data_IF_469195030140
#
_entry.id   IF_469195030140
#
_cell.length_a   1.000
_cell.length_b   1.000
_cell.length_c   1.000
_cell.angle_alpha   90.00
_cell.angle_beta   90.00
_cell.angle_gamma   90.00
#
_symmetry.space_group_name_H-M   'P 1'
#
loop_
_entity.id
_entity.type
_entity.pdbx_description
1 polymer ?
#
# COMPACT_ATOMS: atom_id res chain seq x y z
N UNK A 1 -34.14 -8.64 32.18
CA UNK A 1 -34.10 -7.96 30.85
C UNK A 1 -33.58 -7.50 29.92
N UNK A 2 -32.38 -7.63 29.38
CA UNK A 2 -31.26 -6.92 28.80
C UNK A 2 -31.44 -6.86 27.68
N UNK A 3 -31.16 -6.10 26.54
CA UNK A 3 -31.25 -5.29 25.61
C UNK A 3 -29.36 -5.94 24.87
N UNK A 4 -29.72 -6.49 23.58
CA UNK A 4 -28.71 -7.14 22.99
C UNK A 4 -27.69 -5.69 22.20
N UNK A 5 -26.36 -6.44 21.83
CA UNK A 5 -25.80 -5.98 21.49
C UNK A 5 -25.73 -5.18 20.03
N UNK A 6 -25.56 -4.17 19.44
CA UNK A 6 -25.44 -3.62 17.90
C UNK A 6 -23.46 -3.78 17.44
N UNK A 7 -23.64 -4.81 16.79
CA UNK A 7 -22.69 -5.19 15.68
C UNK A 7 -22.45 -3.78 15.00
N UNK A 8 -21.50 -3.24 15.14
CA UNK A 8 -21.31 -2.13 14.11
C UNK A 8 -20.22 -2.86 12.83
N UNK A 9 -20.18 -3.08 11.87
CA UNK A 9 -20.06 -3.10 10.54
C UNK A 9 -18.68 -2.28 10.46
N UNK A 10 -17.32 -2.75 10.27
CA UNK A 10 -15.63 -2.19 9.86
C UNK A 10 -16.15 -0.95 8.55
N UNK A 11 -15.66 0.33 8.50
CA UNK A 11 -15.42 1.23 7.97
C UNK A 11 -15.05 0.96 7.21
N UNK A 12 -14.65 0.40 5.80
CA UNK A 12 -13.53 0.31 4.41
C UNK A 12 -12.86 1.44 4.60
N UNK A 13 -11.41 1.28 4.98
CA UNK A 13 -10.70 2.08 4.58
C UNK A 13 -10.27 2.30 3.26
N UNK A 14 -9.97 3.93 2.91
CA UNK A 14 -9.81 4.20 1.35
C UNK A 14 -8.52 4.87 1.72
N UNK A 15 -7.12 4.34 1.33
CA UNK A 15 -5.84 4.98 1.12
C UNK A 15 -6.40 6.33 -0.04
N UNK A 16 -5.27 7.47 0.84
CA UNK A 16 -5.34 8.41 0.46
C UNK A 16 -4.36 8.51 -1.29
N UNK A 17 -5.24 8.60 -2.35
CA UNK A 17 -4.26 9.05 -3.55
C UNK A 17 -3.24 9.63 -3.55
N UNK A 18 -1.52 9.90 -4.45
CA UNK A 18 -0.81 10.74 -4.12
C UNK A 18 -1.14 12.05 -4.84
N UNK A 19 -1.22 13.30 -4.34
CA UNK A 19 -1.60 14.89 -4.69
C UNK A 19 -0.33 15.23 -5.47
N UNK A 20 -1.00 15.00 -6.97
CA UNK A 20 -0.35 16.02 -7.81
C UNK A 20 -0.54 17.05 -7.79
N UNK A 21 0.14 18.62 -7.58
CA UNK A 21 -0.41 19.70 -7.49
C UNK A 21 -0.12 19.91 -8.87
N UNK A 22 -1.56 20.14 -9.48
CA UNK A 22 -1.57 20.85 -10.80
C UNK A 22 -2.77 22.08 -10.82
N UNK A 23 -2.01 22.90 -11.26
CA UNK A 23 -2.58 24.28 -11.43
C UNK A 23 -3.82 24.01 -12.73
N UNK A 24 -5.07 24.55 -12.19
CA UNK A 24 -5.95 24.35 -12.90
C UNK A 24 -6.18 24.64 -14.34
N UNK A 25 -7.51 23.80 -14.95
CA UNK A 25 -8.41 24.82 -15.92
C UNK A 25 -9.87 23.88 -15.85
N UNK A 26 -11.17 24.88 -15.56
CA UNK A 26 -12.71 24.54 -16.12
C UNK A 26 -13.27 23.53 -16.44
N UNK A 27 -14.17 23.29 -15.74
CA UNK A 27 -15.18 22.37 -15.92
C UNK A 27 -15.76 22.63 -17.21
N UNK A 28 -16.49 21.13 -17.66
CA UNK A 28 -17.58 21.25 -18.30
C UNK A 28 -18.21 19.72 -18.28
N UNK A 29 -19.65 19.41 -17.75
CA UNK A 29 -20.41 18.85 -18.04
C UNK A 29 -21.10 17.76 -19.33
N UNK A 30 -20.97 16.40 -18.86
CA UNK A 30 -21.60 15.81 -20.05
C UNK A 30 -21.67 14.25 -19.48
N UNK A 31 -22.92 13.90 -19.17
CA UNK A 31 -23.62 13.09 -18.76
C UNK A 31 -24.13 12.02 -19.85
N UNK A 32 -23.31 10.98 -20.05
CA UNK A 32 -23.62 9.86 -20.94
C UNK A 32 -23.29 8.58 -20.58
N UNK A 33 -24.76 8.05 -20.40
CA UNK A 33 -24.82 6.21 -20.38
C UNK A 33 -24.59 5.06 -21.53
N UNK A 34 -23.84 4.48 -21.31
CA UNK A 34 -23.09 3.84 -22.41
C UNK A 34 -22.49 3.05 -22.37
N UNK A 35 -23.31 1.44 -22.32
CA UNK A 35 -22.55 0.26 -23.56
C UNK A 35 -21.94 -0.29 -22.51
N UNK A 36 -22.13 -1.95 -22.28
CA UNK A 36 -21.58 -2.85 -21.54
C UNK A 36 -20.55 -3.19 -22.13
N UNK A 37 -19.01 -3.19 -20.94
CA UNK A 37 -17.46 -3.21 -21.09
C UNK A 37 -17.80 -4.90 -21.53
N UNK A 38 -17.49 -5.02 -22.96
CA UNK A 38 -17.15 -6.05 -23.66
C UNK A 38 -15.41 -6.92 -22.48
N UNK A 39 -15.45 -7.20 -21.75
CA UNK A 39 -14.29 -7.59 -21.34
C UNK A 39 -13.24 -8.61 -22.10
N UNK A 40 -12.44 -8.33 -22.78
CA UNK A 40 -11.34 -8.87 -22.86
C UNK A 40 -10.69 -8.99 -22.23
N UNK A 41 -10.13 -10.83 -22.33
CA UNK A 41 -9.40 -11.48 -21.11
C UNK A 41 -8.18 -10.62 -20.94
N UNK A 42 -8.13 -10.39 -19.54
CA UNK A 42 -7.12 -9.33 -19.53
C UNK A 42 -5.98 -10.48 -19.27
N UNK A 43 -4.58 -10.17 -19.80
CA UNK A 43 -3.64 -11.04 -19.94
C UNK A 43 -2.79 -11.08 -18.59
N UNK A 44 -2.58 -12.65 -18.24
CA UNK A 44 -2.71 -13.28 -16.58
C UNK A 44 -1.42 -12.62 -16.53
N UNK A 45 -1.17 -12.53 -15.41
CA UNK A 45 0.56 -12.22 -14.89
C UNK A 45 1.20 -13.09 -14.45
N UNK A 46 2.52 -13.78 -15.36
CA UNK A 46 3.41 -14.91 -14.60
C UNK A 46 3.86 -14.03 -13.53
N UNK A 47 3.69 -15.05 -12.52
CA UNK A 47 4.52 -15.20 -11.31
C UNK A 47 3.54 -15.70 -10.34
N UNK A 48 3.99 -15.68 -8.85
CA UNK A 48 2.90 -16.26 -7.80
C UNK A 48 2.77 -14.76 -7.17
N UNK A 49 1.86 -14.23 -6.17
CA UNK A 49 1.77 -14.09 -5.03
C UNK A 49 3.08 -13.85 -3.43
N UNK A 50 3.70 -12.44 -3.69
CA UNK A 50 4.49 -12.88 -2.49
C UNK A 50 3.90 -13.35 -1.32
N UNK A 51 2.73 -12.99 -0.84
CA UNK A 51 1.97 -13.36 0.29
C UNK A 51 1.24 -14.42 0.75
N UNK A 52 0.44 -15.15 -0.78
CA UNK A 52 -0.30 -16.37 -0.83
C UNK A 52 0.08 -17.64 -1.24
N UNK A 53 1.51 -16.88 -2.07
CA UNK A 53 1.73 -18.36 -3.38
C UNK A 53 0.90 -18.22 -4.70
N UNK A 54 -0.56 -18.10 -4.37
CA UNK A 54 -0.94 -18.55 -5.36
C UNK A 54 -0.43 -18.28 -6.63
N UNK A 55 -0.91 -18.22 -8.11
CA UNK A 55 -1.08 -17.77 -9.45
C UNK A 55 -2.43 -16.78 -9.23
N UNK A 56 -1.80 -15.78 -10.07
CA UNK A 56 -3.44 -15.06 -11.07
C UNK A 56 -4.53 -15.55 -11.22
N UNK A 57 -5.33 -15.09 -10.71
CA UNK A 57 -6.79 -15.64 -10.99
C UNK A 57 -7.35 -16.55 -9.41
N UNK A 58 -6.89 -16.83 -8.51
CA UNK A 58 -6.75 -17.63 -8.02
C UNK A 58 -7.92 -16.84 -7.20
N UNK A 59 -9.14 -17.99 -6.72
CA UNK A 59 -10.54 -17.67 -6.47
C UNK A 59 -10.72 -16.59 -7.15
N UNK A 60 -10.47 -16.20 -8.22
CA UNK A 60 -10.77 -14.64 -8.86
C UNK A 60 -10.18 -13.64 -8.48
N UNK A 61 -9.30 -13.72 -7.46
CA UNK A 61 -8.51 -12.27 -7.16
C UNK A 61 -7.75 -12.24 -8.18
N UNK A 62 -7.41 -10.93 -8.28
CA UNK A 62 -6.47 -10.39 -9.78
C UNK A 62 -5.27 -9.82 -9.03
N UNK A 63 -4.00 -10.83 -9.58
CA UNK A 63 -2.91 -10.07 -9.60
C UNK A 63 -2.17 -9.01 -10.14
N UNK A 64 -1.54 -7.87 -9.37
CA UNK A 64 -0.86 -7.23 -9.46
C UNK A 64 0.55 -7.04 -9.60
N UNK A 65 1.04 -6.84 -10.51
CA UNK A 65 2.85 -6.81 -10.51
C UNK A 65 3.73 -5.50 -10.48
N UNK A 66 4.26 -4.83 -9.72
CA UNK A 66 4.81 -3.80 -9.23
C UNK A 66 6.15 -3.32 -10.63
N UNK A 67 5.63 -2.54 -11.60
CA UNK A 67 6.82 -2.18 -13.06
C UNK A 67 7.97 -1.99 -12.18
N UNK A 68 8.28 -1.48 -10.88
CA UNK A 68 9.79 -0.77 -10.61
C UNK A 68 10.66 -2.17 -10.07
N UNK A 69 9.81 -2.88 -9.14
CA UNK A 69 11.05 -4.20 -8.26
C UNK A 69 10.27 -5.80 -8.74
N UNK A 70 9.09 -5.80 -9.54
CA UNK A 70 8.51 -6.89 -10.34
C UNK A 70 7.74 -7.54 -9.30
N UNK A 71 7.73 -7.44 -8.04
CA UNK A 71 6.80 -8.28 -6.92
C UNK A 71 5.36 -8.35 -7.17
N UNK A 72 4.97 -9.23 -7.21
CA UNK A 72 3.63 -9.58 -7.43
C UNK A 72 2.76 -10.12 -6.25
N UNK A 73 1.39 -9.37 -6.24
CA UNK A 73 0.40 -9.39 -4.97
C UNK A 73 -0.96 -9.56 -5.84
N UNK A 74 -1.62 -10.55 -5.01
CA UNK A 74 -2.91 -10.37 -4.88
C UNK A 74 -3.55 -8.83 -4.65
N UNK A 75 -4.62 -8.40 -5.23
CA UNK A 75 -5.36 -6.88 -4.63
C UNK A 75 -5.98 -6.95 -3.17
N UNK A 76 -6.43 -8.34 -3.07
CA UNK A 76 -6.71 -8.67 -1.72
C UNK A 76 -5.78 -9.05 -0.65
N UNK A 77 -4.70 -9.69 -0.75
CA UNK A 77 -3.53 -9.86 -0.32
C UNK A 77 -2.48 -8.84 0.16
N UNK A 78 -2.73 -7.89 -0.11
CA UNK A 78 -1.57 -6.39 -0.41
C UNK A 78 -2.91 -5.45 0.22
N UNK A 79 -4.07 -5.80 0.45
CA UNK A 79 -4.89 -4.09 0.85
C UNK A 79 -5.24 -3.56 -0.46
N UNK A 80 -5.33 -3.90 -1.21
CA UNK A 80 -5.57 -2.86 -2.32
C UNK A 80 -7.38 -3.12 -2.47
N UNK A 81 -7.60 -1.48 -3.35
CA UNK A 81 -9.31 -1.99 -3.97
C UNK A 81 -9.09 -3.12 -4.86
N UNK A 82 -10.33 -3.85 -4.63
CA UNK A 82 -10.34 -5.15 -5.75
C UNK A 82 -10.51 -4.32 -7.21
N UNK A 83 -9.66 -4.36 -8.42
CA UNK A 83 -10.35 -4.03 -9.89
C UNK A 83 -10.15 -5.69 -10.71
N UNK A 84 -10.64 -5.05 -11.60
CA UNK A 84 -11.12 -6.20 -13.12
C UNK A 84 -9.71 -6.34 -14.25
N UNK A 85 -9.29 -4.88 -13.59
CA UNK A 85 -7.79 -4.74 -14.53
C UNK A 85 -6.55 -4.94 -14.29
N UNK A 86 -5.43 -5.39 -14.98
CA UNK A 86 -4.03 -5.39 -14.71
C UNK A 86 -3.75 -3.79 -14.89
N UNK A 87 -3.12 -2.80 -13.70
CA UNK A 87 -2.55 -1.92 -14.05
C UNK A 87 -0.92 -1.75 -13.79
N UNK A 88 -0.81 -1.34 -15.50
CA UNK A 88 0.30 -1.55 -16.14
C UNK A 88 1.54 -0.81 -15.40
N UNK A 89 1.24 0.61 -14.89
CA UNK A 89 2.42 1.67 -14.32
C UNK A 89 2.23 1.04 -12.51
N UNK A 90 1.11 0.34 -11.90
CA UNK A 90 1.32 0.20 -10.84
C UNK A 90 2.37 -0.19 -9.47
N UNK A 91 2.92 0.76 -8.90
CA UNK A 91 3.69 0.28 -8.05
C UNK A 91 3.37 -0.14 -6.27
N UNK A 92 4.16 -0.66 -6.05
CA UNK A 92 3.79 -1.40 -4.53
C UNK A 92 4.54 -0.20 -3.88
N UNK A 93 3.91 -0.25 -2.28
CA UNK A 93 3.61 0.51 -1.54
C UNK A 93 5.47 0.92 -0.63
N UNK A 94 6.09 0.00 -1.30
CA UNK A 94 7.59 0.21 -0.55
C UNK A 94 7.86 1.15 -2.43
N UNK A 95 7.83 0.62 -3.11
CA UNK A 95 8.64 1.90 -4.28
C UNK A 95 7.93 2.92 -4.59
N UNK A 96 6.63 3.17 -4.45
CA UNK A 96 5.89 4.60 -4.81
C UNK A 96 6.45 5.02 -3.51
N UNK A 97 7.01 5.04 -2.07
CA UNK A 97 6.93 5.49 -1.25
C UNK A 97 8.48 6.41 -1.55
N UNK A 98 9.11 5.62 -2.41
CA UNK A 98 10.55 6.28 -2.80
C UNK A 98 10.59 8.16 -3.22
N UNK A 99 11.30 8.71 -2.59
CA UNK A 99 11.28 10.38 -3.25
C UNK A 99 10.41 10.93 -2.51
N UNK A 100 8.68 10.37 -1.60
CA UNK A 100 8.48 11.18 -0.89
C UNK A 100 8.90 11.47 0.16
N UNK A 101 7.64 12.52 0.85
CA UNK A 101 7.80 12.79 1.86
C UNK A 101 6.49 12.51 2.90
N UNK A 102 7.40 11.91 4.03
CA UNK A 102 5.80 11.15 4.51
C UNK A 102 6.16 11.73 5.93
N UNK A 103 5.16 12.32 6.39
CA UNK A 103 4.84 13.70 7.94
C UNK A 103 4.40 12.25 9.17
N UNK A 104 5.28 12.42 9.84
CA UNK A 104 6.26 11.82 11.14
C UNK A 104 5.47 12.35 12.59
N UNK A 105 4.92 13.63 12.46
CA UNK A 105 4.93 14.63 13.96
C UNK A 105 3.43 14.07 14.34
N UNK A 106 3.33 14.34 15.22
CA UNK A 106 1.81 14.19 15.71
C UNK A 106 1.03 15.53 15.67
N UNK A 107 -0.47 15.71 15.67
CA UNK A 107 -1.16 16.75 15.65
C UNK A 107 -0.85 17.16 16.66
N UNK A 108 -0.40 19.43 16.47
CA UNK A 108 -0.20 19.98 17.85
C UNK A 108 1.47 19.41 18.07
N UNK A 109 2.02 18.80 17.57
CA UNK A 109 3.52 19.18 17.12
C UNK A 109 3.72 20.08 15.95
N UNK A 110 5.13 20.00 16.12
CA UNK A 110 6.07 20.93 15.47
C UNK A 110 6.19 19.82 14.04
N UNK A 111 5.76 20.16 12.67
CA UNK A 111 5.47 19.47 11.54
C UNK A 111 6.80 18.90 11.63
N UNK A 112 7.24 17.50 11.51
CA UNK A 112 8.11 17.18 11.29
C UNK A 112 7.82 15.80 9.88
N UNK A 113 8.85 15.46 9.00
CA UNK A 113 8.68 15.10 7.89
C UNK A 113 9.99 13.77 7.24
N UNK A 114 9.96 12.87 7.19
CA UNK A 114 11.10 11.90 6.62
C UNK A 114 11.25 12.06 4.83
N UNK A 115 11.81 11.62 4.06
CA UNK A 115 12.34 11.14 2.66
C UNK A 115 12.41 9.91 2.98
N UNK A 116 11.78 9.25 2.39
CA UNK A 116 12.35 7.46 1.79
C UNK A 116 13.08 7.68 0.84
N UNK A 117 14.36 7.71 0.63
CA UNK A 117 15.51 7.99 -0.43
C UNK A 117 15.54 6.58 -0.96
N UNK A 118 15.54 5.58 -0.43
CA UNK A 118 15.63 3.73 -1.16
C UNK A 118 14.62 3.09 -0.92
N UNK A 119 13.84 1.72 -1.66
CA UNK A 119 13.00 1.08 -1.34
C UNK A 119 13.61 0.79 -0.17
N UNK A 120 12.30 0.35 0.66
CA UNK A 120 12.76 -0.01 2.21
C UNK A 120 12.76 -1.97 1.71
N UNK A 121 14.03 -2.83 2.59
CA UNK A 121 14.05 -3.89 2.42
C UNK A 121 14.42 -4.39 3.45
N UNK A 122 14.62 -4.15 4.92
CA UNK A 122 14.18 -4.38 5.91
C UNK A 122 12.61 -4.15 6.36
N UNK A 123 12.54 -5.47 7.22
CA UNK A 123 11.72 -5.85 8.25
C UNK A 123 11.50 -5.35 9.91
N UNK A 124 11.05 -4.55 10.31
CA UNK A 124 11.38 -3.97 11.84
C UNK A 124 10.71 -4.79 13.02
N UNK A 125 10.25 -6.42 12.16
CA UNK A 125 9.80 -6.99 13.13
C UNK A 125 10.01 -8.74 13.35
N UNK A 126 11.33 -8.85 11.85
CA UNK A 126 11.54 -9.88 11.39
C UNK A 126 12.99 -10.31 11.07
N UNK A 127 13.81 -11.18 11.02
CA UNK A 127 15.41 -10.71 10.64
C UNK A 127 15.70 -11.21 9.32
N UNK A 128 14.67 -11.79 8.70
CA UNK A 128 14.69 -11.85 6.88
C UNK A 128 14.98 -10.33 6.27
N UNK A 129 16.14 -10.70 5.33
CA UNK A 129 16.72 -9.47 4.83
C UNK A 129 17.11 -10.30 3.35
N UNK A 130 16.75 -11.67 2.79
CA UNK A 130 16.90 -11.87 1.62
C UNK A 130 15.83 -11.69 0.45
N UNK A 131 15.88 -11.42 -0.51
CA UNK A 131 14.75 -11.20 -1.77
C UNK A 131 14.01 -9.65 -2.01
N UNK A 132 12.82 -10.17 -2.70
CA UNK A 132 12.37 -8.67 -2.83
C UNK A 132 10.78 -9.02 -2.20
N UNK A 133 10.22 -8.51 -1.00
CA UNK A 133 9.29 -8.74 -0.51
C UNK A 133 8.38 -7.56 -0.89
N UNK A 134 6.98 -7.89 -1.02
CA UNK A 134 5.99 -6.90 -0.71
C UNK A 134 5.52 -6.32 1.03
N UNK A 135 6.36 -5.13 0.92
CA UNK A 135 6.47 -3.88 2.11
C UNK A 135 5.15 -3.41 2.63
N UNK A 136 4.61 -2.96 3.87
CA UNK A 136 3.66 -2.09 4.27
C UNK A 136 4.72 -1.26 5.62
N UNK A 137 4.42 -0.12 5.67
CA UNK A 137 4.73 1.03 6.37
C UNK A 137 3.88 0.79 7.40
N UNK A 138 4.75 0.57 8.74
CA UNK A 138 4.00 0.35 10.41
C UNK A 138 3.82 1.69 10.69
N UNK A 139 2.53 1.30 11.51
CA UNK A 139 1.92 2.42 11.90
C UNK A 139 1.64 2.35 13.47
N UNK A 140 1.95 3.36 14.19
CA UNK A 140 1.84 3.48 15.75
C UNK A 140 0.22 3.13 16.23
N UNK A 141 -0.56 3.87 15.57
CA UNK A 141 -1.97 3.53 16.02
C UNK A 141 -2.54 3.01 14.54
N UNK A 142 -4.53 2.81 15.20
CA UNK A 142 -5.08 1.92 13.56
C UNK A 142 -6.04 3.32 13.37
N UNK A 143 -6.21 3.07 11.57
CA UNK A 143 -7.60 4.19 11.33
C UNK A 143 -6.50 5.57 10.84
N UNK A 144 -7.17 6.46 10.74
CA UNK A 144 -6.87 7.53 10.06
C UNK A 144 -5.69 8.49 10.66
N UNK A 145 -5.89 7.91 12.15
CA UNK A 145 -4.98 8.63 13.04
C UNK A 145 -3.29 8.13 13.09
N UNK A 146 -3.30 7.07 12.45
CA UNK A 146 -2.03 6.06 12.44
C UNK A 146 -0.90 6.76 11.67
N UNK A 147 0.13 7.09 12.75
CA UNK A 147 1.26 7.57 11.63
C UNK A 147 2.42 6.14 11.59
N UNK A 148 3.35 6.83 10.56
CA UNK A 148 4.80 5.92 10.16
C UNK A 148 5.62 5.77 11.18
N UNK A 149 5.80 4.87 11.83
CA UNK A 149 6.67 4.65 12.86
C UNK A 149 7.96 5.11 12.48
N UNK A 150 9.13 5.54 13.68
CA UNK A 150 10.35 5.57 12.62
C UNK A 150 11.10 5.28 13.97
N UNK A 151 11.75 3.94 13.51
CA UNK A 151 13.20 3.62 14.23
C UNK A 151 14.07 3.96 14.40
N UNK A 152 14.30 4.37 15.78
CA UNK A 152 15.45 5.23 16.21
C UNK A 152 16.83 4.75 15.52
N UNK A 153 18.03 5.50 15.45
CA UNK A 153 19.14 5.05 14.52
C UNK A 153 19.99 3.56 15.81
N UNK A 154 20.49 2.37 15.24
CA UNK A 154 20.62 1.74 15.28
C UNK A 154 22.60 1.86 15.49
N UNK A 155 23.27 2.36 16.02
CA UNK A 155 24.81 1.97 16.15
C UNK A 155 25.43 1.19 16.53
N UNK A 156 24.95 -0.53 17.15
CA UNK A 156 25.30 -1.29 16.66
C UNK A 156 25.49 -2.13 15.10
N UNK A 157 23.98 -1.44 14.27
CA UNK A 157 23.97 -2.03 13.11
C UNK A 157 24.79 -0.89 12.04
N UNK A 158 25.11 0.10 12.67
CA UNK A 158 25.09 1.10 11.71
C UNK A 158 24.34 1.51 11.03
N UNK A 159 22.89 1.35 11.48
CA UNK A 159 21.83 2.13 10.83
C UNK A 159 21.30 3.61 11.39
N UNK A 160 20.80 4.27 10.08
CA UNK A 160 20.14 5.76 10.96
C UNK A 160 18.91 5.34 11.57
N UNK A 161 18.73 6.26 11.93
CA UNK A 161 16.79 7.21 12.08
C UNK A 161 16.46 6.41 10.70
N UNK A 162 15.30 5.73 10.67
CA UNK A 162 14.54 5.80 9.27
C UNK A 162 13.02 5.65 9.91
N UNK A 163 11.82 5.31 8.64
CA UNK A 163 10.62 4.85 8.94
C UNK A 163 10.51 3.30 8.81
N UNK A 164 9.99 2.78 9.90
CA UNK A 164 9.88 1.80 9.87
C UNK A 164 8.36 0.82 8.93
N UNK A 165 9.55 -0.28 8.37
CA UNK A 165 8.72 -0.88 7.39
C UNK A 165 8.66 -2.72 7.55
N UNK A 166 7.75 -2.93 7.45
CA UNK A 166 6.81 -4.56 7.36
C UNK A 166 7.40 -5.07 6.32
N UNK A 167 7.13 -6.64 5.72
CA UNK A 167 7.03 -7.65 5.60
C UNK A 167 5.42 -7.73 5.05
N UNK A 168 4.37 -7.75 4.34
CA UNK A 168 3.05 -7.60 4.69
C UNK A 168 2.35 -8.73 5.14
N UNK A 169 3.31 -10.03 5.32
CA UNK A 169 3.54 -11.37 6.19
C UNK A 169 3.10 -11.22 7.74
N UNK A 170 4.34 -9.86 7.87
CA UNK A 170 4.37 -9.68 9.44
C UNK A 170 3.94 -8.79 10.31
N UNK A 171 2.71 -7.89 8.85
CA UNK A 171 1.89 -7.15 9.76
C UNK A 171 0.73 -7.25 10.16
#
# INVERSE_FOLDING_TARGET
>A
MNPGTSEKTPSRMNLPAPQKKAEGTKEKDESSSGAGESTLPSKKIKGRCDICEKKDGYKGFNLQKCSACGVCVHESCYGLIATSKKLKKWQCLACAAVGTEIVISRKGETRRAMVQEKRPAECALCSVDTGIHAMHPLYDDEGENGRHMVLPADKKRELDKRLAWVHSLCA
#
